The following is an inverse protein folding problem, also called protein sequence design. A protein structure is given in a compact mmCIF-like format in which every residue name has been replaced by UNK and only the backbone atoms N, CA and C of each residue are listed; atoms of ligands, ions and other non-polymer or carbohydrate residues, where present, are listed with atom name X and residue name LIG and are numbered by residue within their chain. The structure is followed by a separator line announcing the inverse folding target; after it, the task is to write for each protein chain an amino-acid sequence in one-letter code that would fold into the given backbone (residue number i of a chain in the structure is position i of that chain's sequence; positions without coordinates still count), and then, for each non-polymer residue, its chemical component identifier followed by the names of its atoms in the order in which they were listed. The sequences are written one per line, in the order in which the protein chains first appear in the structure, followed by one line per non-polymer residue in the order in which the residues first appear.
data_IF_944696218066
#
_entry.id   IF_944696218066
#
_cell.length_a   1.000
_cell.length_b   1.000
_cell.length_c   1.000
_cell.angle_alpha   90.00
_cell.angle_beta   90.00
_cell.angle_gamma   90.00
#
_symmetry.space_group_name_H-M   'P 1'
#
loop_
_entity.id
_entity.type
_entity.pdbx_description
1 polymer ?
#
# COMPACT_ATOMS: atom_id res chain seq x y z
N UNK A 1 33.80 8.98 12.45
CA UNK A 1 33.46 9.93 12.61
C UNK A 1 33.17 10.80 11.15
N UNK A 2 34.18 10.55 10.45
CA UNK A 2 34.26 11.18 9.37
C UNK A 2 33.55 10.61 8.16
N UNK A 3 33.48 8.99 8.17
CA UNK A 3 32.45 8.75 7.41
C UNK A 3 30.85 8.31 7.26
N UNK A 4 30.92 8.77 8.58
CA UNK A 4 29.26 9.45 9.08
C UNK A 4 28.63 10.61 8.17
N UNK A 5 29.94 11.79 8.35
CA UNK A 5 29.54 13.15 8.27
C UNK A 5 29.59 13.35 6.63
N UNK A 6 30.30 12.48 5.93
CA UNK A 6 30.29 12.48 4.88
C UNK A 6 28.98 11.39 4.13
N UNK A 7 28.46 10.29 4.46
CA UNK A 7 27.50 9.92 4.09
C UNK A 7 25.79 10.88 4.31
N UNK A 8 25.75 11.49 5.48
CA UNK A 8 24.96 12.58 5.68
C UNK A 8 25.64 13.75 5.08
N UNK A 9 26.21 14.17 4.20
CA UNK A 9 26.57 14.88 2.89
C UNK A 9 25.92 14.41 1.79
N UNK A 10 26.20 13.64 1.61
CA UNK A 10 25.63 13.05 0.28
C UNK A 10 24.12 12.56 0.31
N UNK A 11 23.25 12.21 1.40
CA UNK A 11 22.50 12.51 1.33
C UNK A 11 21.15 13.56 1.36
N UNK A 12 22.15 14.48 1.69
CA UNK A 12 21.58 15.56 2.24
C UNK A 12 21.51 16.44 0.12
N UNK A 13 22.68 16.48 -0.36
CA UNK A 13 22.37 16.56 -1.90
C UNK A 13 21.77 16.19 -2.62
N UNK A 14 21.14 14.35 -2.15
CA UNK A 14 20.70 14.38 -2.95
C UNK A 14 19.13 14.04 -2.59
N UNK A 15 18.54 14.81 -1.74
CA UNK A 15 16.90 15.16 -1.07
C UNK A 15 16.22 14.80 -1.95
N UNK A 16 16.14 15.29 -3.14
CA UNK A 16 15.24 15.21 -4.37
C UNK A 16 14.76 13.87 -4.74
N UNK A 17 15.89 13.00 -4.66
CA UNK A 17 16.02 11.47 -5.33
C UNK A 17 15.83 10.96 -4.44
N UNK A 18 15.10 10.91 -3.02
CA UNK A 18 14.58 10.28 -1.75
C UNK A 18 13.17 10.52 -1.88
N UNK A 19 12.14 9.45 -2.26
CA UNK A 19 11.21 9.44 -1.56
C UNK A 19 10.76 9.17 -0.24
N UNK A 20 10.00 10.58 0.30
CA UNK A 20 10.08 10.62 1.95
C UNK A 20 8.26 10.42 2.15
N UNK A 21 7.50 10.98 1.08
CA UNK A 21 6.66 10.53 0.84
C UNK A 21 5.90 9.93 0.12
N UNK A 22 4.55 9.05 -0.44
CA UNK A 22 4.06 8.64 -1.31
C UNK A 22 4.23 9.13 -2.66
N UNK A 23 3.68 10.80 -2.39
CA UNK A 23 3.70 11.15 -3.86
C UNK A 23 5.25 12.00 -4.35
N UNK A 24 6.31 11.72 -3.76
CA UNK A 24 7.71 11.79 -4.14
C UNK A 24 8.51 10.68 -5.17
N UNK A 25 7.37 9.62 -4.90
CA UNK A 25 7.69 8.39 -5.54
C UNK A 25 7.63 8.49 -7.28
N UNK A 26 8.04 9.15 -7.97
CA UNK A 26 8.64 9.41 -9.41
C UNK A 26 7.85 8.04 -10.21
N UNK A 27 6.74 7.80 -10.90
CA UNK A 27 6.22 6.71 -11.98
C UNK A 27 7.30 6.98 -12.88
N UNK A 28 7.51 5.94 -13.88
CA UNK A 28 7.76 6.21 -15.54
C UNK A 28 7.02 6.94 -16.17
N UNK A 29 7.66 7.58 -16.92
CA UNK A 29 6.30 8.34 -18.12
C UNK A 29 6.08 7.46 -18.71
N UNK A 30 4.56 6.97 -18.99
CA UNK A 30 3.76 6.19 -20.12
C UNK A 30 4.50 6.42 -21.35
N UNK A 31 4.76 7.94 -21.89
CA UNK A 31 4.85 7.54 -23.17
C UNK A 31 6.20 7.01 -23.52
N UNK A 32 6.95 6.84 -22.40
CA UNK A 32 8.51 6.42 -22.83
C UNK A 32 8.54 5.22 -22.74
N UNK A 33 7.69 4.34 -21.40
CA UNK A 33 7.75 2.98 -21.72
C UNK A 33 6.26 2.63 -21.17
N UNK A 34 6.07 1.78 -21.64
CA UNK A 34 4.74 0.79 -21.11
C UNK A 34 5.40 -0.72 -21.07
N UNK A 35 4.75 -1.04 -19.85
CA UNK A 35 4.89 -2.60 -19.59
C UNK A 35 3.91 -3.48 -20.32
N UNK A 36 3.74 -4.39 -20.90
CA UNK A 36 2.85 -5.28 -21.27
C UNK A 36 3.00 -6.42 -21.02
N UNK A 37 1.79 -7.11 -20.35
CA UNK A 37 1.59 -8.26 -19.60
C UNK A 37 1.66 -9.28 -20.79
N UNK A 38 2.03 -10.37 -21.24
CA UNK A 38 1.82 -11.27 -22.20
C UNK A 38 1.14 -12.52 -21.48
N UNK A 39 -0.44 -12.91 -22.20
CA UNK A 39 -1.15 -13.70 -21.52
C UNK A 39 -1.39 -15.07 -22.50
N UNK A 40 -1.30 -16.17 -22.21
CA UNK A 40 -1.67 -17.46 -23.02
C UNK A 40 -2.79 -17.01 -24.17
N UNK A 41 -2.63 -17.31 -25.51
CA UNK A 41 -4.15 -17.40 -26.33
C UNK A 41 -5.54 -18.22 -26.06
N UNK A 42 -5.26 -18.84 -25.03
CA UNK A 42 -6.18 -19.42 -24.88
C UNK A 42 -7.26 -19.53 -23.34
N UNK A 43 -6.17 -17.88 -22.89
CA UNK A 43 -6.80 -17.66 -21.03
C UNK A 43 -7.83 -16.35 -21.22
N UNK A 44 -8.98 -16.99 -20.20
CA UNK A 44 -10.07 -16.50 -20.19
C UNK A 44 -9.71 -15.39 -19.25
N UNK A 45 -10.34 -14.07 -18.92
CA UNK A 45 -10.18 -13.29 -17.98
C UNK A 45 -11.45 -13.80 -16.54
N UNK A 46 -10.73 -13.73 -15.48
CA UNK A 46 -11.55 -14.47 -14.35
C UNK A 46 -12.39 -13.24 -13.42
N UNK A 47 -13.31 -12.75 -12.63
CA UNK A 47 -13.99 -12.23 -11.70
C UNK A 47 -14.31 -13.07 -10.80
N UNK A 48 -13.80 -13.03 -9.28
CA UNK A 48 -13.70 -13.21 -8.44
C UNK A 48 -14.37 -12.77 -6.96
N UNK A 49 -15.43 -13.53 -6.47
CA UNK A 49 -15.90 -12.91 -5.65
C UNK A 49 -14.78 -11.74 -4.43
N UNK A 50 -15.62 -10.80 -4.25
CA UNK A 50 -15.18 -9.86 -3.36
C UNK A 50 -14.98 -10.36 -1.99
N UNK A 51 -14.16 -10.77 -0.30
CA UNK A 51 -13.87 -11.66 0.18
C UNK A 51 -15.00 -10.61 1.42
N UNK A 52 -15.55 -11.11 2.32
CA UNK A 52 -16.07 -10.08 3.60
C UNK A 52 -15.32 -9.48 4.03
N UNK A 53 -14.90 -8.53 5.00
CA UNK A 53 -13.93 -8.09 5.30
C UNK A 53 -14.82 -7.30 6.77
N UNK A 54 -13.73 -7.15 8.03
CA UNK A 54 -14.29 -6.38 9.09
C UNK A 54 -14.64 -4.94 9.18
N UNK A 55 -15.97 -4.24 9.07
CA UNK A 55 -16.14 -3.11 9.23
C UNK A 55 -15.02 -2.21 9.76
N UNK A 56 -14.50 -2.35 10.94
CA UNK A 56 -13.36 -1.66 11.48
C UNK A 56 -11.84 -1.45 10.62
N UNK A 57 -11.92 -2.87 10.34
CA UNK A 57 -10.63 -2.89 9.08
C UNK A 57 -10.85 -2.24 7.33
N UNK A 58 -11.93 -2.47 6.99
CA UNK A 58 -12.56 -2.08 5.90
C UNK A 58 -12.52 -0.02 6.19
N UNK A 59 -12.31 0.78 6.71
CA UNK A 59 -12.35 2.20 7.15
C UNK A 59 -10.77 2.17 6.83
N UNK A 60 -10.16 1.41 7.58
CA UNK A 60 -9.09 1.80 7.31
C UNK A 60 -8.22 0.96 5.66
N UNK A 61 -8.75 0.02 5.08
CA UNK A 61 -8.86 -0.18 4.01
C UNK A 61 -8.67 1.10 2.87
N UNK A 62 -9.96 1.43 2.83
CA UNK A 62 -10.45 2.68 2.27
C UNK A 62 -9.39 4.01 2.40
N UNK A 63 -9.33 4.55 3.79
CA UNK A 63 -8.25 5.56 3.80
C UNK A 63 -6.39 5.24 3.23
N UNK A 64 -6.46 3.88 3.37
CA UNK A 64 -5.07 3.53 2.43
C UNK A 64 -5.20 3.64 1.17
N UNK A 65 -6.35 3.28 0.34
CA UNK A 65 -6.55 3.31 -1.22
C UNK A 65 -6.73 4.50 -1.63
N UNK A 66 -7.10 5.54 -0.78
CA UNK A 66 -7.61 6.87 -0.61
C UNK A 66 -6.29 7.63 -0.83
N UNK A 67 -5.15 7.20 -0.39
CA UNK A 67 -4.41 7.60 0.04
C UNK A 67 -3.19 7.54 -1.50
N UNK A 68 -3.19 6.18 -2.00
CA UNK A 68 -2.49 5.56 -3.39
C UNK A 68 -3.31 6.45 -4.54
N UNK A 69 -4.71 6.63 -4.58
CA UNK A 69 -5.07 7.40 -5.39
C UNK A 69 -4.81 8.45 -5.48
N UNK A 70 -4.82 9.68 -4.31
CA UNK A 70 -4.31 10.86 -4.49
C UNK A 70 -2.39 10.83 -4.63
N UNK A 71 -1.78 9.70 -4.26
CA UNK A 71 -0.48 9.47 -4.78
C UNK A 71 -0.27 9.52 -6.71
N UNK A 72 -1.78 9.26 -7.15
CA UNK A 72 -1.66 8.73 -8.43
C UNK A 72 -1.15 7.45 -9.02
N UNK A 73 -0.47 6.35 -7.78
CA UNK A 73 -0.06 5.24 -7.89
C UNK A 73 -1.19 4.32 -8.92
N UNK A 74 -2.49 4.35 -8.59
CA UNK A 74 -4.01 3.88 -8.69
C UNK A 74 -4.71 4.41 -9.35
N UNK A 75 -5.49 4.43 -10.51
CA UNK A 75 -6.74 4.97 -10.81
C UNK A 75 -7.87 4.02 -10.90
N UNK A 76 -8.94 4.63 -11.26
CA UNK A 76 -10.13 3.72 -11.10
C UNK A 76 -10.73 3.17 -12.73
N UNK A 77 -11.32 1.69 -12.76
CA UNK A 77 -11.45 1.12 -13.74
C UNK A 77 -12.97 0.69 -13.32
N UNK A 78 -13.78 0.80 -14.20
CA UNK A 78 -15.15 0.48 -14.29
C UNK A 78 -15.36 -0.65 -14.32
N UNK A 79 -15.14 -1.29 -15.48
CA UNK A 79 -15.94 -2.79 -15.96
C UNK A 79 -14.85 -3.78 -16.27
N UNK A 80 -13.93 -3.94 -15.40
CA UNK A 80 -12.56 -4.62 -15.61
C UNK A 80 -13.19 -6.33 -16.18
N UNK A 81 -12.53 -7.14 -16.83
CA UNK A 81 -13.35 -8.43 -17.04
C UNK A 81 -12.53 -8.91 -15.59
N UNK A 82 -11.69 -8.91 -15.56
CA UNK A 82 -10.25 -8.86 -14.45
C UNK A 82 -11.00 -8.68 -12.70
N UNK A 83 -11.05 -9.29 -12.18
CA UNK A 83 -11.65 -9.15 -10.77
C UNK A 83 -10.49 -9.73 -9.96
N UNK A 84 -9.85 -9.96 -9.13
CA UNK A 84 -8.68 -10.44 -7.86
C UNK A 84 -9.71 -9.63 -6.16
N UNK A 85 -9.74 -10.57 -5.42
CA UNK A 85 -10.09 -10.18 -4.10
C UNK A 85 -9.15 -9.86 -3.16
N UNK A 86 -9.10 -8.56 -2.44
CA UNK A 86 -8.42 -7.66 -2.12
C UNK A 86 -8.06 -8.61 -0.42
N UNK A 87 -6.99 -8.83 0.04
CA UNK A 87 -6.98 -9.59 1.30
C UNK A 87 -5.73 -8.31 1.90
N UNK A 88 -6.47 -8.40 3.07
CA UNK A 88 -6.07 -7.65 4.23
C UNK A 88 -4.56 -8.09 4.98
N UNK A 89 -3.75 -8.06 5.19
CA UNK A 89 -2.27 -8.52 5.97
C UNK A 89 -1.93 -7.24 6.96
N UNK A 90 -2.06 -7.58 8.27
CA UNK A 90 -1.52 -6.80 9.19
C UNK A 90 -0.23 -6.61 9.15
N UNK A 91 0.24 -5.64 9.15
CA UNK A 91 1.68 -5.38 9.07
C UNK A 91 2.20 -5.69 10.66
N UNK A 92 3.70 -6.67 11.04
CA UNK A 92 4.69 -6.50 11.78
C UNK A 92 4.66 -5.40 12.49
N UNK A 93 4.07 -5.24 13.54
CA UNK A 93 5.05 -3.70 14.44
C UNK A 93 4.35 -2.47 13.82
N UNK A 94 3.00 -2.28 12.53
CA UNK A 94 2.40 -1.39 12.06
C UNK A 94 1.12 -0.91 13.08
N UNK A 95 1.39 0.29 13.49
CA UNK A 95 0.48 0.87 14.51
C UNK A 95 -0.72 1.36 13.34
N UNK A 96 -1.55 0.75 13.65
CA UNK A 96 -2.54 1.58 12.74
C UNK A 96 -3.61 2.34 13.03
N UNK A 97 -3.58 4.12 12.47
CA UNK A 97 -4.72 4.80 12.88
C UNK A 97 -5.84 4.20 12.84
N UNK A 98 -6.42 4.09 13.88
CA UNK A 98 -8.29 4.27 13.79
C UNK A 98 -8.57 5.48 14.01
N UNK A 99 -9.83 6.28 13.24
CA UNK A 99 -10.60 7.27 13.69
C UNK A 99 -11.28 7.18 14.73
N UNK A 100 -11.62 7.53 15.99
CA UNK A 100 -12.15 7.45 17.09
C UNK A 100 -13.36 8.01 16.32
N UNK A 101 -15.05 8.16 17.52
CA UNK A 101 -15.99 8.73 17.09
C UNK A 101 -15.60 10.23 17.23
N UNK A 102 -14.79 10.39 18.19
CA UNK A 102 -14.24 11.87 18.02
C UNK A 102 -13.45 12.46 17.01
N UNK A 103 -13.48 11.56 16.05
CA UNK A 103 -12.11 12.22 15.01
C UNK A 103 -10.88 12.25 15.28
N UNK A 104 -10.43 11.18 16.84
CA UNK A 104 -9.17 11.56 17.07
C UNK A 104 -8.61 10.41 16.21
N UNK A 105 -7.42 10.14 15.58
CA UNK A 105 -6.62 9.44 15.07
C UNK A 105 -5.78 8.40 16.35
N UNK A 106 -6.51 7.29 16.95
CA UNK A 106 -6.39 6.38 17.40
C UNK A 106 -5.04 5.12 17.02
N UNK A 107 -4.04 5.82 17.36
CA UNK A 107 -3.17 4.68 17.04
C UNK A 107 -3.38 3.22 17.66
N UNK A 108 -4.14 2.41 16.76
CA UNK A 108 -4.74 1.14 17.54
C UNK A 108 -3.55 -0.12 16.55
N UNK A 109 -3.38 -0.97 17.59
CA UNK A 109 -2.57 -2.69 17.51
C UNK A 109 -3.79 -2.84 17.62
N UNK A 110 -4.21 -3.70 16.54
CA UNK A 110 -5.70 -4.62 15.77
C UNK A 110 -4.77 -6.09 16.51
N UNK A 111 -4.74 -6.67 17.64
CA UNK A 111 -4.84 -7.81 18.00
C UNK A 111 -5.58 -9.32 16.99
N UNK A 112 -5.25 -10.13 16.13
CA UNK A 112 -5.70 -10.85 15.60
C UNK A 112 -5.25 -12.21 15.94
N UNK A 113 -5.85 -13.65 15.61
CA UNK A 113 -5.71 -14.35 16.70
C UNK A 113 -4.14 -15.37 15.43
N UNK A 114 -4.15 -14.79 14.41
CA UNK A 114 -2.76 -15.27 13.96
C UNK A 114 -1.74 -14.65 14.29
N UNK A 115 -1.63 -13.42 14.69
CA UNK A 115 -0.50 -12.71 15.29
C UNK A 115 -0.13 -13.46 16.91
N UNK A 116 -1.16 -14.51 17.25
CA UNK A 116 -1.09 -15.47 18.38
C UNK A 116 0.20 -16.44 18.33
N UNK A 117 0.32 -17.08 16.72
CA UNK A 117 0.99 -18.18 16.61
C UNK A 117 2.43 -17.67 16.57
N UNK A 118 2.68 -16.93 15.61
CA UNK A 118 3.86 -15.88 15.57
C UNK A 118 4.99 -15.66 16.75
N UNK A 119 4.40 -15.66 18.27
CA UNK A 119 4.93 -15.47 19.47
C UNK A 119 5.25 -16.92 20.45
N UNK A 120 4.47 -17.54 19.90
CA UNK A 120 5.07 -18.59 20.59
C UNK A 120 5.87 -20.15 19.78
N UNK A 121 7.02 -19.20 18.89
CA UNK A 121 8.01 -20.38 18.25
C UNK A 121 9.36 -19.11 19.21
#
# INVERSE_FOLDING_TARGET
MEEKTALITILKSHKRDIAWKLSDIKGINPEFYTYKILMEEDFEPAVQHQRRVNPKIHDVIKQEVIKLLEAGLIYPISDSPWVSPVHCVPKKGGITAVENEDNELIPTRLWTRWTRLSQTE
#
